data_IF_724914286078
#
_entry.id   IF_724914286078
#
_cell.length_a   1.000
_cell.length_b   1.000
_cell.length_c   1.000
_cell.angle_alpha   90.00
_cell.angle_beta   90.00
_cell.angle_gamma   90.00
#
_symmetry.space_group_name_H-M   'P 1'
#
loop_
_entity.id
_entity.type
_entity.pdbx_description
1 polymer ?
#
# COMPACT_ATOMS: atom_id res chain seq x y z
N UNK A 1 -3.00 -29.11 -1.95
CA UNK A 1 -3.16 -27.39 -1.40
C UNK A 1 -2.11 -26.52 -2.09
N UNK A 2 -2.28 -25.01 -1.93
CA UNK A 2 -2.10 -24.37 -2.57
C UNK A 2 -0.80 -23.95 -1.31
N UNK A 3 0.46 -23.13 -2.02
CA UNK A 3 1.77 -22.73 -0.77
C UNK A 3 0.82 -20.79 -0.97
N UNK A 4 0.92 -20.33 0.32
CA UNK A 4 0.41 -18.95 0.21
C UNK A 4 1.24 -18.10 -0.43
N UNK A 5 0.95 -17.40 -1.39
CA UNK A 5 1.60 -16.61 -2.00
C UNK A 5 2.54 -15.52 -1.04
N UNK A 6 4.10 -15.52 -1.38
CA UNK A 6 4.74 -14.56 -0.49
C UNK A 6 4.48 -12.86 -0.64
N UNK A 7 4.15 -12.61 -1.64
CA UNK A 7 3.36 -11.08 -1.69
C UNK A 7 3.03 -10.94 -1.54
N UNK A 8 1.32 -11.87 -1.09
CA UNK A 8 0.74 -11.36 -0.15
C UNK A 8 0.92 -10.70 1.00
N UNK A 9 1.33 -12.35 1.69
CA UNK A 9 1.74 -12.15 3.34
C UNK A 9 2.35 -11.08 3.01
N UNK A 10 3.66 -10.71 2.72
CA UNK A 10 4.54 -9.10 2.59
C UNK A 10 3.54 -8.08 2.44
N UNK A 11 2.23 -7.83 1.63
CA UNK A 11 1.77 -7.18 1.23
C UNK A 11 0.92 -6.71 3.14
N UNK A 12 -0.13 -8.00 3.11
CA UNK A 12 -0.71 -7.88 4.51
C UNK A 12 0.08 -7.13 5.85
N UNK A 13 1.24 -8.11 6.01
CA UNK A 13 1.92 -7.61 6.87
C UNK A 13 2.37 -5.78 7.20
N UNK A 14 2.54 -5.20 5.14
CA UNK A 14 3.05 -3.95 5.22
C UNK A 14 1.63 -3.11 5.99
N UNK A 15 0.61 -3.45 5.36
CA UNK A 15 -0.72 -2.96 5.53
C UNK A 15 -1.06 -3.14 7.24
N UNK A 16 -0.75 -4.33 7.78
CA UNK A 16 -1.20 -3.78 9.32
C UNK A 16 0.09 -2.81 10.01
N UNK A 17 1.10 -3.13 9.25
CA UNK A 17 1.86 -1.99 10.32
C UNK A 17 1.60 -0.82 10.11
N UNK A 18 0.94 -0.15 9.07
CA UNK A 18 -0.06 1.43 8.71
C UNK A 18 -1.24 1.39 9.77
N UNK A 19 -2.11 0.17 9.81
CA UNK A 19 -2.98 0.25 10.92
C UNK A 19 -2.64 0.74 11.84
N UNK A 20 -1.84 0.20 12.57
CA UNK A 20 -1.32 0.28 13.66
C UNK A 20 -0.09 1.30 14.14
N UNK A 21 0.01 2.43 12.98
CA UNK A 21 0.78 3.71 13.12
C UNK A 21 0.01 4.72 12.48
N UNK A 22 0.13 6.09 13.39
CA UNK A 22 -0.48 6.93 13.18
C UNK A 22 0.78 8.11 12.32
N UNK A 23 1.73 7.75 12.19
CA UNK A 23 2.54 8.28 11.83
C UNK A 23 3.27 8.55 10.29
N UNK A 24 2.97 9.99 10.01
CA UNK A 24 2.77 9.80 7.87
C UNK A 24 3.70 9.31 7.44
N UNK A 25 5.23 9.80 7.92
CA UNK A 25 6.44 8.70 7.36
C UNK A 25 6.27 7.34 7.16
N UNK A 26 5.39 6.62 8.18
CA UNK A 26 5.64 5.48 7.92
C UNK A 26 4.43 5.55 7.09
N UNK A 27 3.52 5.83 7.42
CA UNK A 27 2.58 5.46 6.13
C UNK A 27 3.14 5.28 4.52
N UNK A 28 3.67 6.60 4.56
CA UNK A 28 3.97 6.74 3.65
C UNK A 28 5.28 5.59 3.14
N UNK A 29 5.99 5.29 3.72
CA UNK A 29 7.23 4.50 3.72
C UNK A 29 6.33 2.94 3.01
N UNK A 30 5.47 2.57 4.27
CA UNK A 30 4.45 1.61 3.83
C UNK A 30 3.90 1.70 2.27
N UNK A 31 3.04 2.49 1.71
CA UNK A 31 2.93 2.96 0.57
C UNK A 31 3.79 2.48 -0.60
N UNK A 32 5.21 3.31 -0.60
CA UNK A 32 6.48 2.86 -1.55
C UNK A 32 6.90 1.81 -1.58
N UNK A 33 7.01 0.83 -0.19
CA UNK A 33 6.91 -0.45 -0.14
C UNK A 33 6.00 -1.28 -0.86
N UNK A 34 5.10 -1.28 -0.22
CA UNK A 34 3.73 -1.47 -1.20
C UNK A 34 3.86 -1.81 -2.86
N UNK A 35 4.16 -0.24 -2.92
CA UNK A 35 4.60 0.14 -4.45
C UNK A 35 5.63 -0.84 -5.23
N UNK A 36 6.94 -1.72 -4.65
CA UNK A 36 7.47 -2.70 -5.11
C UNK A 36 6.81 -3.97 -5.71
N UNK A 37 5.96 -4.17 -4.80
CA UNK A 37 5.02 -5.49 -5.53
C UNK A 37 4.07 -5.27 -6.56
N UNK A 38 4.19 -4.08 -7.33
CA UNK A 38 3.30 -3.58 -8.23
C UNK A 38 1.88 -4.14 -8.14
N UNK A 39 1.11 -4.33 -8.95
CA UNK A 39 -0.56 -4.79 -8.97
C UNK A 39 -1.32 -5.05 -8.22
N UNK A 40 -0.30 -6.53 -7.85
CA UNK A 40 -0.68 -7.04 -6.48
C UNK A 40 -1.29 -6.05 -4.85
N UNK A 41 -0.19 -5.29 -5.44
CA UNK A 41 -0.63 -4.40 -4.26
C UNK A 41 -1.35 -3.37 -3.90
N UNK A 42 -2.06 -3.00 -5.43
CA UNK A 42 -2.75 -1.82 -5.29
C UNK A 42 -4.24 -1.65 -4.58
N UNK A 43 -4.77 -2.96 -4.61
CA UNK A 43 -6.02 -3.04 -3.31
C UNK A 43 -5.34 -2.50 -1.89
N UNK A 44 -3.79 -3.03 -1.63
CA UNK A 44 -4.07 -2.81 -0.21
C UNK A 44 -3.65 -1.44 -0.41
N UNK A 45 -2.80 -0.53 -1.16
CA UNK A 45 -2.81 0.76 -1.10
C UNK A 45 -4.09 1.66 -0.95
N UNK A 46 -5.44 1.19 -1.91
CA UNK A 46 -6.71 1.85 -1.66
C UNK A 46 -7.09 1.64 -0.61
N UNK A 47 -6.94 0.40 0.25
CA UNK A 47 -7.90 0.62 1.82
C UNK A 47 -7.09 0.97 2.43
N UNK A 48 -5.69 1.74 2.38
CA UNK A 48 -4.98 2.52 3.13
C UNK A 48 -4.96 3.91 2.93
N UNK A 49 -5.46 4.00 1.44
CA UNK A 49 -5.91 6.00 1.46
C UNK A 49 -7.40 5.73 1.78
N UNK A 50 -8.06 5.07 1.83
CA UNK A 50 -9.19 4.78 2.21
C UNK A 50 -10.09 5.24 3.69
N UNK A 51 -8.69 5.17 5.13
CA UNK A 51 -8.68 5.15 5.91
C UNK A 51 -8.76 6.76 6.61
N UNK A 52 -9.92 6.81 7.42
CA UNK A 52 -10.18 8.03 8.28
C UNK A 52 -9.19 8.76 8.66
N UNK A 53 -8.33 7.91 9.00
CA UNK A 53 -7.26 8.60 10.21
C UNK A 53 -5.54 8.90 9.27
N UNK A 54 -6.32 8.72 7.74
CA UNK A 54 -4.90 9.36 6.88
C UNK A 54 -5.27 10.46 6.43
N UNK A 55 -3.43 11.40 6.08
CA UNK A 55 -3.86 12.81 6.29
C UNK A 55 -3.85 13.04 4.41
N UNK A 56 -4.04 14.38 4.34
CA UNK A 56 -4.37 14.23 2.83
C UNK A 56 -3.30 13.93 2.07
N UNK A 57 -2.29 14.63 3.04
CA UNK A 57 -1.06 14.10 1.85
C UNK A 57 -0.47 12.62 1.70
N UNK A 58 -0.69 11.48 2.51
CA UNK A 58 -0.62 10.81 2.50
C UNK A 58 -1.16 10.02 1.47
N UNK A 59 -2.40 10.82 1.33
CA UNK A 59 -3.54 9.66 0.78
C UNK A 59 -3.24 10.49 -0.61
N UNK A 60 -2.83 11.68 -1.42
CA UNK A 60 -2.16 12.16 -2.50
C UNK A 60 -1.31 11.03 -2.94
N UNK A 61 -0.70 11.03 -2.13
CA UNK A 61 0.77 10.11 -2.46
C UNK A 61 0.25 8.48 -2.70
N UNK A 62 -0.56 8.49 -1.82
CA UNK A 62 -0.78 6.66 -1.96
C UNK A 62 -1.81 6.64 -3.92
N UNK A 63 -2.66 7.72 -3.90
CA UNK A 63 -3.40 7.90 -5.35
C UNK A 63 -2.18 8.13 -6.42
N UNK A 64 -1.41 8.84 -6.03
CA UNK A 64 -0.20 8.68 -7.25
C UNK A 64 0.32 7.56 -7.61
N UNK A 65 0.93 6.69 -6.42
CA UNK A 65 1.53 5.44 -6.51
C UNK A 65 0.39 4.54 -7.19
N UNK A 66 -0.86 4.44 -6.96
CA UNK A 66 -1.40 3.50 -7.44
C UNK A 66 -1.41 3.79 -9.56
N UNK A 67 -1.55 5.30 -9.67
CA UNK A 67 -1.33 5.46 -10.91
C UNK A 67 -0.32 4.98 -11.51
N UNK A 68 1.12 5.63 -10.74
CA UNK A 68 2.14 5.15 -11.47
C UNK A 68 2.14 3.64 -11.90
N UNK A 69 1.74 2.74 -10.57
CA UNK A 69 1.21 1.06 -10.73
C UNK A 69 0.71 0.77 -12.34
N UNK A 70 -0.44 1.55 -12.11
CA UNK A 70 -1.26 1.28 -13.18
C UNK A 70 -0.50 1.51 -14.28
N UNK A 71 0.16 2.68 -14.73
CA UNK A 71 0.92 3.11 -16.08
C UNK A 71 1.87 2.24 -16.42
N UNK A 72 2.70 1.42 -15.72
CA UNK A 72 3.93 0.80 -15.93
C UNK A 72 3.29 -0.91 -15.17
N UNK A 73 2.59 -1.22 -15.44
CA UNK A 73 1.92 -2.49 -15.40
C UNK A 73 1.35 -2.61 -16.94
N UNK A 74 1.62 -3.84 -17.35
CA UNK A 74 1.20 -4.63 -18.91
C UNK A 74 0.30 -6.12 -18.39
#
# INVERSE_FOLDING_TARGET
MSIPNKNEEAITRVKHLVYSSSDAVVQTGAIDTLATFGEPAIDAISEIIGLSSISDGVKEHGLKTIKYIKENSR
#
